data_IF_152013643818
#
_entry.id   IF_152013643818
#
_cell.length_a   1.000
_cell.length_b   1.000
_cell.length_c   1.000
_cell.angle_alpha   90.00
_cell.angle_beta   90.00
_cell.angle_gamma   90.00
#
_symmetry.space_group_name_H-M   'P 1'
#
loop_
_entity.id
_entity.type
_entity.pdbx_description
1 polymer ?
#
# COMPACT_ATOMS: atom_id res chain seq x y z
N UNK A 1 2.38 -11.75 17.24
CA UNK A 1 3.81 -11.33 16.84
C UNK A 1 4.54 -9.80 16.66
N UNK A 2 5.07 -9.34 17.21
CA UNK A 2 5.18 -7.46 16.84
C UNK A 2 6.01 -7.64 15.77
N UNK A 3 5.90 -7.03 14.85
CA UNK A 3 6.60 -6.83 13.68
C UNK A 3 8.17 -5.56 14.25
N UNK A 4 8.93 -5.97 14.17
CA UNK A 4 10.24 -4.74 14.53
C UNK A 4 10.44 -4.07 13.75
N UNK A 5 9.82 -3.84 12.65
CA UNK A 5 9.83 -2.88 11.25
C UNK A 5 8.99 -1.44 12.12
N UNK A 6 8.28 -1.53 12.68
CA UNK A 6 7.11 -0.30 12.79
C UNK A 6 8.42 0.51 14.08
N UNK A 7 8.98 0.86 14.53
CA UNK A 7 10.23 1.70 15.32
C UNK A 7 10.98 2.63 14.96
N UNK A 8 11.75 2.35 13.34
CA UNK A 8 12.25 3.65 13.19
C UNK A 8 12.19 4.63 12.14
N UNK A 9 10.76 4.66 12.02
CA UNK A 9 10.07 6.26 11.42
C UNK A 9 9.19 6.72 12.08
N UNK A 10 8.77 6.27 13.53
CA UNK A 10 8.21 6.83 14.79
C UNK A 10 8.40 8.43 14.93
N UNK A 11 9.24 8.76 14.88
CA UNK A 11 9.59 10.33 14.86
C UNK A 11 9.29 11.06 13.71
N UNK A 12 8.95 10.50 12.18
CA UNK A 12 8.85 10.80 11.40
C UNK A 12 7.26 11.39 11.22
N UNK A 13 6.53 10.09 11.87
CA UNK A 13 5.09 10.19 11.86
C UNK A 13 4.43 11.38 12.84
N UNK A 14 5.17 11.62 13.98
CA UNK A 14 5.37 12.50 14.79
C UNK A 14 5.21 14.15 13.85
N UNK A 15 6.65 14.60 13.38
CA UNK A 15 6.68 15.52 12.97
C UNK A 15 5.76 15.46 11.18
N UNK A 16 4.86 14.31 11.02
CA UNK A 16 3.59 14.33 9.55
C UNK A 16 2.30 13.68 10.34
N UNK A 17 1.88 13.80 11.12
CA UNK A 17 0.74 13.70 11.84
C UNK A 17 -0.55 13.04 11.06
N UNK A 18 -0.48 13.85 10.27
CA UNK A 18 -1.90 14.20 9.07
C UNK A 18 -1.23 13.21 7.57
N UNK A 19 -0.49 12.76 7.72
CA UNK A 19 -0.15 11.62 6.23
C UNK A 19 -0.33 10.65 5.99
N UNK A 20 -0.42 9.97 5.37
CA UNK A 20 -0.56 8.47 5.05
C UNK A 20 1.18 8.23 4.85
N UNK A 21 1.44 6.80 5.20
CA UNK A 21 2.62 6.68 4.68
C UNK A 21 2.67 5.35 4.25
N UNK A 22 3.78 4.58 4.07
CA UNK A 22 4.77 3.46 2.90
C UNK A 22 4.03 2.53 4.50
N UNK A 23 3.11 1.52 4.15
CA UNK A 23 3.36 0.39 4.65
C UNK A 23 3.86 -0.66 5.71
N UNK A 24 4.90 -0.87 4.24
CA UNK A 24 6.57 -1.27 4.55
C UNK A 24 7.24 -0.60 5.88
N UNK A 25 7.91 0.59 5.25
CA UNK A 25 8.93 1.07 6.23
C UNK A 25 8.66 2.32 6.82
N UNK A 26 7.11 2.51 6.79
CA UNK A 26 6.25 3.19 7.90
C UNK A 26 7.04 5.27 7.45
N UNK A 27 7.56 5.21 6.07
CA UNK A 27 7.82 6.31 5.93
C UNK A 27 6.94 7.15 5.78
N UNK A 28 6.29 8.73 5.91
CA UNK A 28 5.10 9.73 5.37
C UNK A 28 5.42 9.64 4.28
N UNK A 29 4.65 9.95 3.05
CA UNK A 29 4.12 10.29 1.81
C UNK A 29 5.20 11.43 1.58
N UNK A 30 5.79 12.51 1.75
CA UNK A 30 5.73 13.56 1.89
C UNK A 30 7.64 13.06 1.98
N UNK A 31 8.08 12.00 2.51
CA UNK A 31 9.40 11.83 2.60
C UNK A 31 9.88 10.99 1.41
N UNK A 32 8.95 10.15 0.73
CA UNK A 32 9.08 9.52 -0.17
C UNK A 32 8.56 9.23 -1.50
N UNK A 33 8.96 8.74 -2.24
CA UNK A 33 7.80 8.25 -3.12
C UNK A 33 6.85 7.05 -3.49
N UNK A 34 5.84 7.78 -3.52
CA UNK A 34 4.95 6.84 -3.70
C UNK A 34 4.71 5.83 -4.55
N UNK A 35 4.79 5.17 -4.52
CA UNK A 35 3.95 3.87 -5.84
C UNK A 35 2.10 3.38 -5.66
N UNK A 36 1.92 4.23 -6.97
CA UNK A 36 0.38 3.84 -7.35
C UNK A 36 0.12 2.75 -7.97
N UNK A 37 -1.25 2.30 -7.61
CA UNK A 37 -1.62 1.11 -8.06
C UNK A 37 -2.76 0.89 -8.74
N UNK A 38 -2.57 1.06 -10.21
CA UNK A 38 -3.68 1.52 -10.57
C UNK A 38 -4.85 0.72 -10.31
N UNK A 39 -6.58 1.18 -10.09
CA UNK A 39 -7.49 0.35 -10.28
C UNK A 39 -8.53 0.48 -10.62
N UNK A 40 -8.65 2.08 -11.30
CA UNK A 40 -10.11 2.29 -11.98
C UNK A 40 -9.55 3.30 -12.62
N UNK A 41 -10.11 3.91 -14.16
CA UNK A 41 -9.76 4.68 -15.15
C UNK A 41 -9.37 6.36 -13.90
N UNK A 42 -7.92 6.64 -13.76
CA UNK A 42 -7.54 7.57 -13.16
C UNK A 42 -8.03 7.72 -11.61
N UNK A 43 -8.28 6.42 -11.38
CA UNK A 43 -7.69 6.38 -9.60
C UNK A 43 -6.54 4.77 -8.97
N UNK A 44 -6.13 4.95 -8.70
CA UNK A 44 -5.22 4.64 -7.97
C UNK A 44 -5.01 4.28 -6.62
N UNK A 45 -4.12 3.42 -6.05
CA UNK A 45 -4.31 3.45 -4.41
C UNK A 45 -2.60 3.06 -4.15
N UNK A 46 -2.26 4.03 -3.01
CA UNK A 46 -1.19 4.00 -2.54
C UNK A 46 -0.75 3.05 -0.97
N UNK A 47 0.04 1.85 -1.19
CA UNK A 47 0.27 1.11 -0.24
C UNK A 47 1.86 1.08 0.09
N UNK A 48 2.55 1.30 -0.99
CA UNK A 48 3.82 1.28 -0.78
C UNK A 48 4.56 2.26 -1.24
N UNK A 49 5.99 2.66 -0.58
CA UNK A 49 6.77 3.31 -1.69
C UNK A 49 7.95 3.27 -3.01
N UNK A 50 7.69 3.59 -3.86
CA UNK A 50 8.33 3.07 -5.00
C UNK A 50 10.03 1.97 -4.68
N UNK A 51 10.98 1.97 -3.70
CA UNK A 51 11.55 1.19 -3.22
C UNK A 51 11.49 0.51 -2.30
N UNK A 52 10.12 0.08 -1.34
CA UNK A 52 9.94 -0.82 -0.45
C UNK A 52 8.81 -1.76 -1.74
N UNK A 53 8.48 -0.90 -3.04
CA UNK A 53 7.61 -2.11 -4.42
C UNK A 53 8.73 -3.36 -4.73
N UNK A 54 10.15 -2.30 -4.86
CA UNK A 54 11.05 -3.00 -5.97
C UNK A 54 11.26 -4.05 -5.16
N UNK A 55 11.75 -3.99 -3.88
CA UNK A 55 12.34 -5.06 -3.03
C UNK A 55 11.36 -5.68 -2.10
N UNK A 56 10.23 -5.99 -2.36
CA UNK A 56 9.07 -6.64 -1.97
C UNK A 56 8.51 -7.90 -2.84
N UNK A 57 8.30 -9.17 -2.27
CA UNK A 57 7.51 -10.03 -3.08
C UNK A 57 6.07 -9.56 -3.27
N UNK A 58 5.90 -10.49 -4.19
CA UNK A 58 4.53 -10.27 -4.10
C UNK A 58 2.97 -10.54 -3.03
N UNK A 59 3.11 -11.36 -2.47
CA UNK A 59 2.56 -11.63 -1.27
C UNK A 59 2.59 -10.57 -0.27
N UNK A 60 4.17 -10.00 -0.10
CA UNK A 60 4.50 -8.64 1.01
C UNK A 60 3.06 -8.19 0.52
N UNK A 61 3.49 -7.36 -1.37
CA UNK A 61 2.93 -6.35 -1.00
C UNK A 61 0.97 -6.49 -1.69
N UNK A 62 0.57 -7.69 -1.98
CA UNK A 62 -0.56 -7.94 -1.26
C UNK A 62 -1.25 -7.82 -0.08
N UNK A 63 -0.42 -7.93 1.16
CA UNK A 63 -0.43 -8.08 2.24
C UNK A 63 -0.82 -6.25 2.52
N UNK A 64 0.32 -5.59 2.06
CA UNK A 64 0.62 -4.01 2.64
C UNK A 64 -1.16 -3.37 2.02
N UNK A 65 -1.15 -3.76 0.85
CA UNK A 65 -2.39 -3.64 0.27
C UNK A 65 -3.96 -4.09 0.86
N UNK A 66 -4.05 -5.07 0.65
CA UNK A 66 -4.93 -5.59 1.80
C UNK A 66 -5.18 -4.85 3.26
N UNK A 67 -3.99 -4.35 3.86
CA UNK A 67 -3.74 -3.07 5.25
C UNK A 67 -3.95 -2.31 5.26
N UNK A 68 -4.08 -1.37 3.61
CA UNK A 68 -4.53 -0.18 3.15
C UNK A 68 -5.77 -0.02 2.90
N UNK A 69 -6.55 -1.24 2.70
CA UNK A 69 -7.53 -1.22 1.74
C UNK A 69 -8.77 -1.22 3.79
N UNK A 70 -8.33 -2.11 3.92
CA UNK A 70 -8.64 -2.34 5.47
C UNK A 70 -9.05 -0.89 6.13
N UNK A 71 -8.13 -0.14 6.42
CA UNK A 71 -8.09 1.46 6.87
C UNK A 71 -8.61 1.98 5.99
N UNK A 72 -8.70 2.33 4.62
CA UNK A 72 -9.83 3.19 4.22
C UNK A 72 -11.31 3.21 4.40
N UNK A 73 -11.50 1.76 4.52
CA UNK A 73 -12.50 0.96 4.49
C UNK A 73 -12.98 1.44 5.96
N UNK A 74 -12.27 1.14 6.91
CA UNK A 74 -12.56 1.62 8.49
C UNK A 74 -12.53 3.26 8.75
N UNK A 75 -11.80 4.43 7.76
CA UNK A 75 -12.62 5.36 7.84
C UNK A 75 -13.27 5.86 7.07
N UNK A 76 -14.14 4.98 6.45
CA UNK A 76 -15.60 5.48 6.07
C UNK A 76 -17.19 5.09 6.76
N UNK A 77 -16.45 4.60 7.74
CA UNK A 77 -17.66 3.73 8.78
C UNK A 77 -18.22 5.40 9.05
N UNK A 78 -19.23 5.18 9.05
CA UNK A 78 -20.50 6.46 9.59
C UNK A 78 -20.50 7.08 8.66
N UNK A 79 -19.69 7.50 6.99
CA UNK A 79 -19.87 8.23 6.47
C UNK A 79 -20.68 7.85 5.49
N UNK A 80 -21.19 8.39 4.40
CA UNK A 80 -22.25 8.49 3.02
C UNK A 80 -21.32 7.77 2.19
N UNK A 81 -20.23 7.83 2.27
CA UNK A 81 -19.10 7.09 1.50
C UNK A 81 -18.71 5.62 1.27
N UNK A 82 -18.67 4.64 0.47
CA UNK A 82 -17.98 3.39 0.51
C UNK A 82 -17.07 2.80 -0.14
N UNK A 83 -16.17 1.91 -0.21
CA UNK A 83 -15.38 1.42 -1.13
C UNK A 83 -15.88 1.02 -2.54
N UNK A 84 -15.46 1.61 -3.68
CA UNK A 84 -15.74 1.46 -4.93
C UNK A 84 -15.68 -0.12 -5.67
N UNK A 85 -14.71 -0.14 -5.02
CA UNK A 85 -14.77 -2.18 -5.55
C UNK A 85 -14.22 -3.12 -3.88
N UNK A 86 -14.51 -4.46 -4.75
CA UNK A 86 -13.91 -4.90 -3.53
C UNK A 86 -12.59 -5.41 -2.91
N UNK A 87 -12.34 -5.64 -2.23
CA UNK A 87 -10.79 -6.03 -1.64
C UNK A 87 -9.95 -6.96 -3.20
N UNK A 88 -10.62 -7.81 -3.20
CA UNK A 88 -10.05 -8.90 -4.09
C UNK A 88 -9.33 -7.68 -5.55
N UNK A 89 -10.28 -7.28 -5.76
CA UNK A 89 -10.30 -6.63 -7.43
C UNK A 89 -8.41 -5.78 -7.13
N UNK A 90 -8.91 -4.77 -5.59
CA UNK A 90 -7.20 -4.18 -5.58
C UNK A 90 -5.73 -5.56 -5.59
N UNK A 91 -6.49 -6.39 -4.49
CA UNK A 91 -5.23 -7.69 -5.24
C UNK A 91 -5.36 -7.94 -6.65
N UNK A 92 -6.41 -8.13 -7.46
CA UNK A 92 -5.72 -8.50 -8.78
C UNK A 92 -4.73 -7.43 -9.47
N UNK A 93 -5.06 -6.30 -9.03
CA UNK A 93 -4.92 -4.91 -10.00
C UNK A 93 -3.11 -5.00 -9.04
N UNK A 94 -2.68 -5.32 -7.63
CA UNK A 94 -1.32 -5.32 -7.49
C UNK A 94 -0.56 -6.64 -7.83
N UNK A 95 -1.21 -8.08 -8.59
CA UNK A 95 -0.27 -8.63 -9.22
C UNK A 95 -0.11 -8.37 -10.77
N UNK A 96 -1.17 -7.73 -11.11
CA UNK A 96 -1.41 -7.24 -12.93
C UNK A 96 0.06 -6.50 -12.60
N UNK A 97 0.13 -5.53 -11.62
CA UNK A 97 1.25 -4.47 -11.70
C UNK A 97 2.90 -4.66 -11.49
N UNK A 98 2.59 -6.13 -10.21
CA UNK A 98 3.85 -6.54 -9.97
C UNK A 98 4.58 -7.21 -10.99
N UNK A 99 3.49 -8.11 -12.20
CA UNK A 99 4.02 -8.83 -13.00
C UNK A 99 3.98 -8.05 -14.46
N UNK A 100 3.55 -6.82 -14.28
CA UNK A 100 4.07 -5.93 -15.21
C UNK A 100 5.42 -5.15 -15.32
N UNK A 101 5.97 -5.23 -14.02
CA UNK A 101 7.11 -4.71 -13.59
C UNK A 101 8.31 -5.70 -13.24
N UNK A 102 7.79 -6.95 -13.07
CA UNK A 102 9.17 -7.63 -13.28
C UNK A 102 8.41 -9.08 -13.99
N UNK A 103 8.56 -9.29 -15.09
CA UNK A 103 8.02 -10.31 -15.99
C UNK A 103 9.18 -11.58 -15.91
N UNK A 104 9.96 -11.70 -15.11
CA UNK A 104 10.81 -12.56 -15.09
C UNK A 104 10.45 -13.35 -13.50
N UNK A 105 9.29 -13.12 -12.79
CA UNK A 105 9.44 -13.64 -11.17
C UNK A 105 8.22 -14.52 -11.74
N UNK A 106 7.62 -15.04 -13.26
CA UNK A 106 7.05 -16.03 -13.26
C UNK A 106 7.50 -17.54 -12.84
N UNK A 107 7.75 -18.00 -11.99
CA UNK A 107 8.39 -19.19 -11.54
C UNK A 107 9.22 -19.31 -10.61
N UNK A 108 9.06 -19.79 -9.38
CA UNK A 108 9.66 -20.76 -8.40
C UNK A 108 8.22 -21.37 -7.38
#
# INVERSE_FOLDING_TARGET
MKSLLFNSNQHLRNEFPHHSYCKRCGAPWPCVKSKSVTTLENRGTFGTCLDCWNVSTLDELKQYYAETYIQQKESLIGSKYTMDYPMQFLLDCVEKEFKLNHPFNSSK
#
